data_IF_239746023263
#
_entry.id   IF_239746023263
#
_cell.length_a   1.000
_cell.length_b   1.000
_cell.length_c   1.000
_cell.angle_alpha   90.00
_cell.angle_beta   90.00
_cell.angle_gamma   90.00
#
_symmetry.space_group_name_H-M   'P 1'
#
loop_
_entity.id
_entity.type
_entity.pdbx_description
1 polymer ?
#
# COMPACT_ATOMS: atom_id res chain seq x y z
N UNK A 1 22.18 -5.52 16.07
CA UNK A 1 23.14 -4.49 15.29
C UNK A 1 22.51 -3.39 15.71
N UNK A 2 23.00 -1.99 15.82
CA UNK A 2 22.39 -0.99 16.18
C UNK A 2 21.99 -0.04 14.34
N UNK A 3 21.00 0.33 14.62
CA UNK A 3 20.88 1.04 12.98
C UNK A 3 21.54 2.09 12.42
N UNK A 4 22.33 1.67 11.13
CA UNK A 4 23.02 2.88 10.59
C UNK A 4 21.93 4.24 10.29
N UNK A 5 21.97 4.61 11.38
CA UNK A 5 21.17 5.99 11.04
C UNK A 5 21.77 7.27 10.25
N UNK A 6 22.83 6.93 9.71
CA UNK A 6 23.43 7.89 8.77
C UNK A 6 23.01 8.19 7.06
N UNK A 7 22.14 6.73 6.91
CA UNK A 7 21.39 6.41 5.92
C UNK A 7 19.88 7.56 5.74
N UNK A 8 19.60 7.97 6.73
CA UNK A 8 18.69 9.05 6.94
C UNK A 8 18.95 10.67 5.91
N UNK A 9 18.18 10.79 5.12
CA UNK A 9 17.94 11.99 4.37
C UNK A 9 19.33 12.01 2.89
N UNK A 10 20.06 10.43 2.78
CA UNK A 10 20.33 10.38 1.46
C UNK A 10 19.82 9.48 0.56
N UNK A 11 19.21 9.98 -0.26
CA UNK A 11 18.93 9.50 -1.37
C UNK A 11 19.61 8.05 -2.08
N UNK A 12 18.81 6.91 -2.24
CA UNK A 12 19.67 5.34 -2.84
C UNK A 12 19.82 5.62 -4.46
N UNK A 13 20.19 5.22 -5.03
CA UNK A 13 20.65 4.69 -6.40
C UNK A 13 19.38 4.83 -6.75
N UNK A 14 18.98 5.51 -8.26
CA UNK A 14 17.55 5.04 -8.91
C UNK A 14 17.59 3.98 -9.18
N UNK A 15 16.60 3.31 -9.48
CA UNK A 15 16.30 1.69 -9.87
C UNK A 15 15.12 1.92 -10.83
N UNK A 16 15.39 1.28 -11.47
CA UNK A 16 14.39 1.05 -12.81
C UNK A 16 13.69 -0.12 -13.12
N UNK A 17 12.36 0.15 -13.07
CA UNK A 17 11.46 -0.82 -13.84
C UNK A 17 10.85 -1.01 -14.94
N UNK A 18 11.05 -1.61 -15.63
CA UNK A 18 10.32 -1.63 -16.93
C UNK A 18 8.97 -2.53 -16.97
N UNK A 19 7.77 -1.50 -17.39
CA UNK A 19 6.17 -2.08 -16.92
C UNK A 19 5.39 -2.82 -18.76
N UNK A 20 4.95 -3.54 -18.73
CA UNK A 20 4.09 -4.06 -19.78
C UNK A 20 2.40 -4.10 -19.05
N UNK A 21 1.95 -3.91 -20.10
CA UNK A 21 0.47 -4.16 -19.60
C UNK A 21 -0.02 -4.95 -19.29
N UNK A 22 0.77 -5.68 -19.13
CA UNK A 22 0.57 -7.28 -18.27
C UNK A 22 0.53 -7.28 -17.16
N UNK A 23 1.66 -6.53 -16.91
CA UNK A 23 1.78 -6.06 -15.50
C UNK A 23 1.05 -4.96 -14.62
N UNK A 24 0.18 -4.24 -14.91
CA UNK A 24 -0.69 -3.96 -14.91
C UNK A 24 -2.21 -4.81 -14.23
N UNK A 25 -2.66 -5.24 -15.32
CA UNK A 25 -3.34 -6.03 -15.47
C UNK A 25 -3.44 -7.19 -14.31
N UNK A 26 -2.12 -7.82 -14.39
CA UNK A 26 -1.93 -8.72 -13.32
C UNK A 26 -2.18 -7.82 -11.75
N UNK A 27 -1.45 -6.92 -11.73
CA UNK A 27 -1.64 -5.80 -10.53
C UNK A 27 -3.25 -5.95 -10.18
N UNK A 28 -4.17 -5.39 -11.18
CA UNK A 28 -5.30 -4.85 -11.20
C UNK A 28 -6.21 -6.51 -10.72
N UNK A 29 -5.98 -7.82 -11.03
CA UNK A 29 -6.20 -8.95 -10.66
C UNK A 29 -6.17 -9.36 -9.39
N UNK A 30 -4.53 -8.97 -8.91
CA UNK A 30 -4.04 -8.76 -7.48
C UNK A 30 -4.77 -8.31 -6.63
N UNK A 31 -5.08 -7.14 -7.04
CA UNK A 31 -6.19 -6.47 -6.11
C UNK A 31 -7.39 -6.51 -5.59
N UNK A 32 -8.17 -7.72 -6.59
CA UNK A 32 -9.57 -8.65 -7.05
C UNK A 32 -10.27 -7.77 -7.99
N UNK A 33 -9.60 -7.44 -9.02
CA UNK A 33 -10.54 -6.42 -9.65
C UNK A 33 -11.22 -7.93 -10.79
N UNK A 34 -12.50 -7.41 -10.77
CA UNK A 34 -13.31 -8.47 -11.34
C UNK A 34 -13.79 -8.26 -13.12
N UNK A 35 -14.03 -9.14 -13.41
CA UNK A 35 -14.66 -9.53 -15.15
C UNK A 35 -15.57 -8.28 -15.97
N UNK A 36 -16.01 -7.30 -15.01
CA UNK A 36 -16.80 -6.41 -15.30
C UNK A 36 -16.09 -5.14 -15.57
N UNK A 37 -14.83 -5.02 -14.53
CA UNK A 37 -13.30 -4.18 -15.00
C UNK A 37 -12.56 -3.70 -16.29
N UNK A 38 -13.44 -4.23 -16.87
CA UNK A 38 -12.49 -4.59 -18.62
C UNK A 38 -11.85 -3.14 -18.56
N UNK A 39 -11.80 -2.19 -18.00
CA UNK A 39 -10.93 -0.79 -17.86
C UNK A 39 -9.45 -1.00 -17.33
N UNK A 40 -9.68 -2.20 -16.84
CA UNK A 40 -8.36 -2.07 -16.07
C UNK A 40 -7.77 -3.93 -16.54
N UNK A 41 -8.72 -4.48 -17.62
CA UNK A 41 -8.09 -6.07 -17.33
C UNK A 41 -8.02 -5.98 -18.89
N UNK A 42 -8.62 -5.35 -20.04
CA UNK A 42 -8.52 -5.76 -21.21
C UNK A 42 -7.91 -4.25 -21.90
N UNK A 43 -6.77 -5.03 -22.41
CA UNK A 43 -5.52 -4.27 -23.50
C UNK A 43 -6.71 -3.35 -24.64
N UNK A 44 -7.82 -4.08 -25.15
CA UNK A 44 -8.54 -3.66 -26.00
C UNK A 44 -9.19 -2.38 -25.49
N UNK A 45 -9.68 -1.92 -24.16
CA UNK A 45 -9.79 -0.81 -23.67
C UNK A 45 -8.33 0.18 -22.70
N UNK A 46 -7.52 -0.16 -23.08
CA UNK A 46 -6.12 0.65 -22.28
C UNK A 46 -5.51 -0.09 -22.27
N UNK A 47 -5.16 -1.36 -21.15
CA UNK A 47 -5.69 -0.60 -20.09
C UNK A 47 -5.35 0.02 -19.12
N UNK A 48 -6.61 0.95 -18.50
CA UNK A 48 -6.32 1.67 -17.37
C UNK A 48 -5.25 1.46 -16.27
N UNK A 49 -4.59 2.10 -15.76
CA UNK A 49 -3.75 1.54 -14.29
C UNK A 49 -4.37 1.78 -12.87
N UNK A 50 -4.63 0.97 -11.97
CA UNK A 50 -4.88 1.18 -11.01
C UNK A 50 -3.92 2.72 -10.39
N UNK A 51 -4.52 3.26 -9.70
CA UNK A 51 -3.42 4.32 -8.92
C UNK A 51 -2.52 3.80 -7.97
N UNK A 52 -3.12 2.70 -7.28
CA UNK A 52 -2.30 1.82 -6.11
C UNK A 52 -1.22 0.90 -6.84
N UNK A 53 -1.05 0.82 -8.20
CA UNK A 53 0.24 0.61 -8.53
C UNK A 53 1.18 0.95 -8.20
N UNK A 54 1.03 2.25 -7.72
CA UNK A 54 2.52 3.36 -7.56
C UNK A 54 3.23 2.31 -6.51
N UNK A 55 2.51 1.37 -5.98
CA UNK A 55 3.42 0.93 -4.89
C UNK A 55 4.30 -0.31 -5.50
N UNK A 56 4.18 -0.58 -6.42
CA UNK A 56 5.05 -1.48 -7.09
C UNK A 56 6.37 -0.95 -7.52
N UNK A 57 6.52 0.03 -8.09
CA UNK A 57 7.74 0.66 -8.55
C UNK A 57 8.87 0.40 -7.60
N UNK A 58 8.29 0.78 -6.30
CA UNK A 58 9.09 1.12 -5.37
C UNK A 58 9.42 -0.05 -4.52
N UNK A 59 9.07 -0.95 -4.45
CA UNK A 59 9.08 -2.14 -3.01
C UNK A 59 10.07 -2.78 -3.69
N UNK A 60 11.07 -3.05 -4.32
CA UNK A 60 12.26 -4.02 -4.50
C UNK A 60 13.42 -2.67 -4.05
N UNK A 61 13.83 -1.74 -4.96
CA UNK A 61 14.41 -0.64 -3.69
C UNK A 61 14.24 -0.21 -2.37
N UNK A 62 12.79 -0.07 -2.09
CA UNK A 62 13.10 -0.08 -0.69
C UNK A 62 13.59 -0.98 0.33
N UNK A 63 13.16 -2.55 -0.22
CA UNK A 63 13.60 -3.61 0.57
C UNK A 63 15.24 -3.30 0.73
N UNK A 64 16.36 -3.28 -0.45
CA UNK A 64 17.24 -3.00 -0.86
C UNK A 64 17.90 -1.98 0.01
N UNK A 65 17.31 -0.78 0.45
CA UNK A 65 17.27 0.03 1.34
C UNK A 65 17.32 -0.24 3.01
N UNK A 66 16.01 -0.91 2.97
CA UNK A 66 16.29 -1.29 4.75
C UNK A 66 16.75 -2.07 4.75
N UNK A 67 17.62 -3.10 3.92
CA UNK A 67 18.80 -4.43 4.06
C UNK A 67 19.84 -3.85 4.30
N UNK A 68 20.16 -2.29 3.99
CA UNK A 68 21.48 -1.62 4.73
C UNK A 68 21.59 -0.78 5.57
N UNK A 69 20.38 -0.94 6.25
CA UNK A 69 19.76 -0.14 7.88
C UNK A 69 20.32 -0.77 8.83
N UNK A 70 21.18 -2.36 8.80
CA UNK A 70 21.45 -2.84 10.07
C UNK A 70 20.31 -4.07 10.78
N UNK A 71 18.81 -3.42 10.74
CA UNK A 71 17.50 -4.04 10.83
C UNK A 71 17.47 -5.45 10.86
N UNK A 72 16.79 -5.93 11.63
CA UNK A 72 16.77 -7.29 11.46
C UNK A 72 15.26 -7.45 10.55
N UNK A 73 15.24 -7.61 8.86
CA UNK A 73 14.30 -7.48 7.77
C UNK A 73 13.11 -8.63 8.50
N UNK A 74 13.47 -9.96 8.86
CA UNK A 74 12.23 -10.73 9.46
C UNK A 74 11.63 -10.49 10.33
N UNK A 75 11.53 -8.99 11.12
CA UNK A 75 10.97 -8.71 12.21
C UNK A 75 10.09 -7.35 11.89
N UNK A 76 10.12 -7.25 10.32
CA UNK A 76 9.30 -6.10 9.89
C UNK A 76 8.33 -5.90 9.37
N UNK A 77 7.39 -5.37 9.95
CA UNK A 77 5.73 -5.06 9.63
C UNK A 77 5.79 -3.69 8.78
N UNK A 78 4.53 -4.14 7.44
CA UNK A 78 4.59 -2.87 6.90
C UNK A 78 3.78 -2.23 7.85
N UNK A 79 4.14 -1.20 8.37
CA UNK A 79 2.67 -0.26 9.38
C UNK A 79 1.68 0.93 8.64
N UNK A 80 2.01 1.21 6.94
CA UNK A 80 0.99 2.00 6.60
C UNK A 80 1.96 2.40 5.53
N UNK A 81 1.38 3.43 4.32
CA UNK A 81 1.02 3.77 2.96
C UNK A 81 0.33 4.80 2.45
N UNK A 82 1.25 5.50 2.29
CA UNK A 82 0.75 7.08 1.47
C UNK A 82 0.84 6.94 0.25
N UNK A 83 0.54 7.67 -0.38
CA UNK A 83 0.44 8.00 -2.42
C UNK A 83 0.26 9.20 -2.71
N UNK A 84 0.69 9.57 -3.33
CA UNK A 84 0.18 10.61 -4.59
C UNK A 84 0.37 10.72 -5.69
N UNK A 85 -0.18 11.01 -6.37
CA UNK A 85 -0.25 10.46 -7.95
C UNK A 85 0.00 12.27 -8.36
N UNK A 86 1.11 12.30 -9.52
CA UNK A 86 1.25 13.75 -9.76
C UNK A 86 0.57 13.68 -11.17
N UNK A 87 0.72 12.21 -12.42
CA UNK A 87 0.40 12.03 -13.52
C UNK A 87 -0.12 10.79 -13.57
N UNK A 88 -1.09 10.41 -14.26
CA UNK A 88 -1.54 8.80 -14.70
C UNK A 88 -0.37 7.81 -14.82
N UNK A 89 -0.42 6.73 -14.57
CA UNK A 89 0.59 5.91 -14.70
C UNK A 89 0.40 5.03 -15.96
N UNK A 90 1.41 5.31 -16.93
CA UNK A 90 1.14 4.72 -18.01
C UNK A 90 0.85 3.42 -18.02
N UNK A 91 0.09 2.12 -18.88
CA UNK A 91 0.07 0.71 -19.06
C UNK A 91 1.21 -0.30 -19.43
N UNK A 92 2.22 1.17 -19.48
CA UNK A 92 3.42 0.22 -20.42
C UNK A 92 4.35 1.34 -20.18
N UNK A 93 6.40 1.05 -20.71
CA UNK A 93 6.93 1.65 -20.28
C UNK A 93 8.08 1.42 -19.27
N UNK A 94 8.79 2.57 -19.14
CA UNK A 94 9.64 2.87 -17.95
C UNK A 94 9.40 3.49 -16.81
N UNK A 95 9.54 2.60 -15.40
CA UNK A 95 9.68 3.60 -14.13
C UNK A 95 10.80 3.63 -13.75
N UNK A 96 11.43 4.69 -12.89
CA UNK A 96 12.43 5.01 -12.72
C UNK A 96 12.30 5.35 -11.22
N UNK A 97 12.51 4.86 -10.55
CA UNK A 97 12.35 5.40 -8.81
C UNK A 97 13.40 5.39 -7.76
N UNK A 98 13.28 6.60 -6.74
CA UNK A 98 14.67 6.96 -6.01
C UNK A 98 13.90 6.94 -4.60
N UNK A 99 14.60 5.70 -3.74
CA UNK A 99 14.32 6.00 -2.62
C UNK A 99 14.70 6.52 -1.87
N UNK A 100 14.21 7.31 -0.83
CA UNK A 100 15.09 7.94 0.60
C UNK A 100 14.36 7.28 2.17
N UNK A 101 15.25 7.02 3.06
CA UNK A 101 15.01 6.66 4.55
C UNK A 101 14.78 8.35 4.87
N UNK A 102 13.79 8.70 5.37
CA UNK A 102 13.45 10.03 5.83
C UNK A 102 13.69 10.28 7.16
N UNK A 103 13.60 9.21 7.76
CA UNK A 103 14.05 8.94 9.42
C UNK A 103 13.70 7.49 10.12
N UNK A 104 14.58 7.46 10.91
CA UNK A 104 14.31 6.42 12.56
C UNK A 104 13.48 7.21 13.51
N UNK A 105 12.30 6.73 13.88
CA UNK A 105 11.55 7.48 14.79
C UNK A 105 11.25 6.12 16.03
N UNK A 106 11.47 6.20 17.18
CA UNK A 106 11.37 5.83 18.44
C UNK A 106 9.90 5.34 18.92
N UNK A 107 9.32 4.37 18.62
CA UNK A 107 7.90 3.76 19.27
C UNK A 107 8.41 3.13 20.78
N UNK A 108 9.24 3.25 21.62
CA UNK A 108 10.09 2.46 22.49
C UNK A 108 9.77 1.16 22.13
N UNK A 109 9.17 0.35 21.51
CA UNK A 109 9.86 -0.94 21.68
C UNK A 109 9.35 -1.21 19.90
N UNK A 110 9.30 -0.39 18.96
CA UNK A 110 9.76 -0.28 17.88
C UNK A 110 9.94 0.60 17.65
N UNK A 111 11.10 0.02 16.35
CA UNK A 111 11.70 1.60 15.51
C UNK A 111 10.57 1.77 14.26
N UNK A 112 9.94 2.70 13.94
CA UNK A 112 9.51 3.36 12.79
C UNK A 112 10.47 3.79 12.04
N UNK A 113 10.58 3.56 10.55
CA UNK A 113 11.50 3.73 9.23
C UNK A 113 10.90 4.25 8.62
N UNK A 114 10.71 5.74 8.10
CA UNK A 114 9.63 6.07 6.92
C UNK A 114 10.84 6.15 6.00
N UNK A 115 10.14 5.50 5.01
CA UNK A 115 10.54 5.88 3.65
C UNK A 115 10.17 6.47 1.99
N UNK A 116 10.75 7.36 1.47
CA UNK A 116 9.82 8.23 0.41
C UNK A 116 10.34 7.60 -0.72
N UNK A 117 9.48 7.73 -1.56
CA UNK A 117 10.30 7.19 -2.81
C UNK A 117 9.69 8.16 -3.89
N UNK A 118 10.20 8.84 -4.94
CA UNK A 118 9.73 8.86 -6.39
C UNK A 118 9.90 8.91 -7.32
N UNK A 119 9.06 8.68 -7.98
CA UNK A 119 8.91 7.83 -9.32
C UNK A 119 8.48 8.57 -10.56
N UNK A 120 9.54 8.44 -11.54
CA UNK A 120 9.30 9.63 -12.89
C UNK A 120 9.13 8.56 -13.58
N UNK A 121 8.71 8.83 -14.70
CA UNK A 121 8.51 7.75 -16.11
C UNK A 121 9.16 7.83 -17.04
N UNK A 122 9.29 7.07 -18.23
CA UNK A 122 10.43 7.53 -19.11
C UNK A 122 10.98 8.52 -19.53
N UNK A 123 10.40 9.26 -20.05
CA UNK A 123 10.24 11.04 -20.36
C UNK A 123 10.70 11.94 -18.79
N UNK A 124 10.94 11.49 -17.52
CA UNK A 124 11.77 12.17 -16.10
C UNK A 124 10.53 12.57 -16.01
N UNK A 125 8.91 12.92 -16.02
CA UNK A 125 7.79 13.27 -15.44
C UNK A 125 7.89 12.38 -14.14
N UNK A 126 7.08 13.16 -13.19
CA UNK A 126 6.97 12.77 -12.02
C UNK A 126 5.92 12.41 -11.88
N UNK A 127 5.62 11.00 -11.76
CA UNK A 127 4.15 10.37 -11.93
C UNK A 127 3.87 10.05 -10.31
N UNK A 128 4.52 9.73 -9.21
CA UNK A 128 3.89 9.34 -8.39
C UNK A 128 5.00 9.30 -6.85
N UNK A 129 4.42 10.20 -5.82
CA UNK A 129 5.67 9.96 -4.55
C UNK A 129 5.04 8.98 -3.73
N UNK A 130 5.49 8.22 -3.17
CA UNK A 130 5.26 7.15 -1.80
C UNK A 130 5.72 7.69 -0.69
N UNK A 131 5.00 7.18 0.51
CA UNK A 131 5.89 7.28 1.60
C UNK A 131 5.33 5.96 3.02
N UNK A 132 6.31 4.87 2.75
CA UNK A 132 6.12 3.50 3.41
C UNK A 132 6.44 3.75 5.08
N UNK A 133 5.49 3.36 5.65
CA UNK A 133 5.88 3.31 7.48
C UNK A 133 6.08 1.54 7.56
N UNK A 134 7.75 1.63 7.81
CA UNK A 134 8.30 0.33 8.37
C UNK A 134 8.48 0.28 9.61
N UNK A 135 7.75 -0.66 10.02
CA UNK A 135 7.76 -1.06 11.67
C UNK A 135 8.97 -2.30 12.16
N UNK A 136 9.95 -2.05 12.59
CA UNK A 136 10.87 -2.91 13.08
C UNK A 136 10.73 -3.51 14.45
N UNK A 137 9.53 -4.62 14.50
CA UNK A 137 9.58 -5.15 15.78
C UNK A 137 10.61 -5.59 16.92
N UNK A 138 11.44 -5.36 18.47
CA UNK A 138 11.76 -5.68 18.80
C UNK A 138 12.99 -4.90 18.99
N UNK A 139 13.37 -3.86 18.00
CA UNK A 139 14.23 -3.13 18.22
C UNK A 139 13.79 -1.92 18.64
N UNK A 140 14.78 -0.80 19.18
CA UNK A 140 14.41 0.61 19.76
C UNK A 140 15.35 1.56 18.91
N UNK A 141 15.63 2.42 18.89
CA UNK A 141 15.82 3.75 18.13
C UNK A 141 16.28 4.55 19.73
N UNK A 142 17.28 4.37 21.02
CA UNK A 142 16.96 4.48 22.28
C UNK A 142 16.93 6.54 21.85
N UNK A 143 16.68 7.19 22.32
CA UNK A 143 16.81 8.41 22.34
C UNK A 143 16.34 9.15 20.97
N UNK A 144 16.38 8.14 19.98
CA UNK A 144 15.43 8.84 19.17
C UNK A 144 14.07 9.59 19.06
N UNK A 145 13.71 10.41 17.74
CA UNK A 145 12.92 11.50 17.93
C UNK A 145 11.26 10.84 17.83
N UNK A 146 10.05 11.31 18.10
CA UNK A 146 8.82 10.77 18.12
C UNK A 146 8.98 10.49 16.65
N UNK A 147 7.92 10.33 15.44
CA UNK A 147 7.68 9.99 14.56
C UNK A 147 6.69 11.54 13.83
N UNK A 148 6.85 12.02 13.12
CA UNK A 148 6.29 13.08 12.59
C UNK A 148 4.69 13.28 12.59
N UNK A 149 3.95 14.09 13.10
CA UNK A 149 2.60 13.88 13.17
C UNK A 149 2.02 14.65 11.94
N UNK A 150 1.47 14.35 10.97
CA UNK A 150 1.06 14.39 9.78
C UNK A 150 -0.44 14.22 9.49
N UNK A 151 -1.43 15.32 10.05
CA UNK A 151 -2.62 15.19 10.06
C UNK A 151 -3.32 15.01 8.35
N UNK A 152 -4.09 14.25 8.64
CA UNK A 152 -4.89 13.44 7.66
C UNK A 152 -5.77 15.08 7.27
N UNK A 153 -5.89 14.85 5.14
CA UNK A 153 -6.67 16.34 4.97
C UNK A 153 -8.28 16.24 5.63
N UNK A 154 -8.84 15.12 6.04
CA UNK A 154 -10.08 14.74 6.11
C UNK A 154 -9.65 13.30 7.40
N UNK A 155 -10.80 13.13 8.30
CA UNK A 155 -10.90 12.60 9.37
C UNK A 155 -12.35 11.75 9.67
N UNK A 156 -12.65 10.40 9.75
CA UNK A 156 -14.12 9.95 9.73
C UNK A 156 -14.49 10.72 10.83
N UNK A 157 -15.95 11.06 10.47
CA UNK A 157 -16.77 11.61 11.29
C UNK A 157 -17.56 10.57 12.72
N UNK A 158 -17.68 11.01 13.80
CA UNK A 158 -17.99 10.16 14.46
C UNK A 158 -19.55 10.03 14.37
N UNK A 159 -19.85 9.20 14.98
CA UNK A 159 -21.60 8.52 14.78
C UNK A 159 -22.33 8.80 13.72
N UNK A 160 -21.52 9.16 12.49
CA UNK A 160 -22.54 9.16 10.97
C UNK A 160 -22.10 8.06 10.08
N UNK A 161 -23.40 7.24 9.94
CA UNK A 161 -23.34 6.38 9.05
C UNK A 161 -22.52 6.60 7.44
N UNK A 162 -22.06 5.57 6.75
CA UNK A 162 -20.68 5.57 5.97
C UNK A 162 -21.83 6.42 4.98
N UNK A 163 -20.92 6.74 3.62
CA UNK A 163 -21.39 7.51 2.46
C UNK A 163 -21.70 6.47 1.38
N UNK A 164 -20.97 5.73 1.49
CA UNK A 164 -20.77 4.37 1.06
C UNK A 164 -19.87 3.18 1.31
N UNK A 165 -20.50 2.10 1.12
CA UNK A 165 -20.14 0.71 2.08
C UNK A 165 -19.78 -0.41 0.75
N UNK A 166 -18.73 -0.92 0.37
CA UNK A 166 -18.56 -1.95 -0.42
C UNK A 166 -17.78 -2.82 0.21
N UNK A 167 -18.28 -3.95 -0.14
CA UNK A 167 -17.71 -5.60 0.32
C UNK A 167 -17.69 -6.48 -1.29
N UNK A 168 -16.51 -6.88 -0.33
CA UNK A 168 -15.89 -7.97 -1.64
C UNK A 168 -14.70 -9.14 -0.81
N UNK A 169 -15.35 -9.94 -1.18
CA UNK A 169 -14.46 -11.29 -0.85
C UNK A 169 -13.31 -11.47 -1.15
N UNK A 170 -12.07 -11.47 -0.62
CA UNK A 170 -10.76 -12.26 -1.09
C UNK A 170 -10.39 -13.23 -1.95
N UNK A 171 -10.12 -13.86 -3.34
CA UNK A 171 -9.80 -15.52 -3.77
C UNK A 171 -9.26 -16.21 -2.59
N UNK A 172 -9.25 -17.16 -2.01
CA UNK A 172 -8.31 -17.99 -1.52
C UNK A 172 -7.05 -18.06 -1.74
N UNK A 173 -6.51 -17.84 -3.06
CA UNK A 173 -5.49 -17.46 -3.77
C UNK A 173 -5.03 -16.38 -4.23
N UNK A 174 -5.21 -14.94 -3.52
CA UNK A 174 -5.19 -14.10 -3.91
C UNK A 174 -3.53 -13.72 -2.97
N UNK A 175 -3.16 -14.20 -1.96
CA UNK A 175 -2.01 -13.54 -1.96
C UNK A 175 -0.80 -14.46 -2.78
N UNK A 176 -1.22 -15.52 -3.34
CA UNK A 176 -0.79 -15.95 -4.30
C UNK A 176 -0.60 -15.34 -5.78
N UNK A 177 -1.66 -14.31 -6.08
CA UNK A 177 -1.78 -13.76 -7.52
C UNK A 177 -0.69 -12.51 -7.12
N UNK A 178 -1.35 -11.58 -5.77
CA UNK A 178 -0.65 -10.57 -5.66
C UNK A 178 0.48 -10.19 -5.53
N UNK A 179 1.21 -11.68 -4.95
CA UNK A 179 2.19 -11.57 -4.89
C UNK A 179 3.81 -11.75 -5.83
N UNK A 180 2.97 -11.74 -7.63
CA UNK A 180 3.59 -11.74 -8.29
C UNK A 180 3.64 -10.33 -8.76
N UNK A 181 3.60 -9.37 -8.32
CA UNK A 181 3.25 -7.99 -8.52
C UNK A 181 4.84 -7.13 -7.86
N UNK A 182 5.29 -8.18 -7.03
CA UNK A 182 6.52 -7.62 -6.96
C UNK A 182 7.18 -7.97 -5.12
N UNK A 183 6.75 -8.69 -4.18
CA UNK A 183 6.15 -9.13 -3.02
C UNK A 183 6.47 -10.18 -2.82
N UNK A 184 7.54 -10.74 -2.63
CA UNK A 184 7.59 -12.60 -3.00
C UNK A 184 7.95 -12.96 -1.29
N UNK A 185 7.56 -12.21 -0.41
CA UNK A 185 7.89 -12.43 1.15
C UNK A 185 7.25 -14.17 1.41
N UNK A 186 7.84 -14.93 1.97
CA UNK A 186 6.93 -16.08 2.02
C UNK A 186 6.18 -16.01 3.14
N UNK A 187 6.33 -15.06 3.99
CA UNK A 187 4.95 -14.93 5.00
C UNK A 187 3.54 -15.29 4.04
N UNK A 188 3.26 -14.65 2.67
CA UNK A 188 2.28 -14.57 2.27
C UNK A 188 1.98 -15.83 1.14
N UNK A 189 2.40 -16.92 1.64
CA UNK A 189 2.94 -18.14 0.89
C UNK A 189 3.30 -19.51 1.52
N UNK A 190 3.81 -19.31 2.04
CA UNK A 190 4.31 -20.37 3.21
C UNK A 190 3.84 -20.94 4.23
N UNK A 191 2.93 -21.80 4.38
CA UNK A 191 2.51 -22.05 5.83
C UNK A 191 3.55 -22.10 6.80
N UNK A 192 4.58 -23.20 6.99
CA UNK A 192 5.57 -22.94 7.70
C UNK A 192 6.21 -21.51 8.26
N UNK A 193 7.01 -21.14 7.06
CA UNK A 193 7.11 -20.04 7.46
C UNK A 193 6.10 -18.68 8.08
N UNK A 194 4.98 -18.71 7.37
CA UNK A 194 3.77 -17.91 8.91
C UNK A 194 3.84 -18.56 9.84
N UNK A 195 3.65 -19.50 10.43
CA UNK A 195 3.28 -19.69 11.62
C UNK A 195 4.82 -19.56 12.25
N UNK A 196 5.94 -19.68 11.52
CA UNK A 196 7.17 -19.86 12.04
C UNK A 196 7.43 -17.98 12.95
N UNK A 197 6.67 -16.93 12.18
CA UNK A 197 6.95 -16.13 12.62
C UNK A 197 5.23 -15.45 13.24
N UNK A 198 4.65 -15.84 13.89
CA UNK A 198 3.54 -16.26 14.55
C UNK A 198 1.94 -16.26 13.98
N UNK A 199 2.00 -16.43 13.11
CA UNK A 199 0.99 -16.45 12.41
C UNK A 199 -0.03 -17.84 12.17
N UNK A 200 0.05 -18.25 12.83
CA UNK A 200 -0.80 -19.74 13.05
C UNK A 200 -2.01 -20.33 12.18
N UNK A 201 -2.82 -19.47 11.48
CA UNK A 201 -3.76 -19.76 10.59
C UNK A 201 -3.19 -19.47 8.98
N UNK A 202 -1.68 -19.22 9.23
CA UNK A 202 -1.31 -19.89 7.94
C UNK A 202 -0.46 -18.06 7.05
N UNK A 203 -0.63 -18.51 5.90
CA UNK A 203 -0.04 -17.07 5.17
C UNK A 203 -1.03 -16.32 5.30
N UNK A 204 -0.78 -14.78 5.28
CA UNK A 204 -1.51 -13.43 5.26
C UNK A 204 -1.40 -13.05 3.93
N UNK A 205 -2.75 -12.20 3.87
CA UNK A 205 -2.73 -11.16 2.69
C UNK A 205 -2.00 -10.43 3.06
N UNK A 206 -1.03 -9.48 1.67
CA UNK A 206 -0.42 -8.29 1.42
C UNK A 206 -0.94 -7.09 2.24
N UNK A 207 -0.72 -6.38 3.31
CA UNK A 207 -1.47 -5.18 3.68
C UNK A 207 -1.60 -4.25 2.21
N UNK A 208 -0.10 -4.27 1.17
CA UNK A 208 -0.40 -3.75 -0.14
C UNK A 208 -1.74 -4.22 -1.31
N UNK A 209 -2.05 -5.64 -0.73
CA UNK A 209 -3.02 -5.83 -1.43
C UNK A 209 -4.44 -5.43 -1.04
N UNK A 210 -4.82 -5.34 0.30
CA UNK A 210 -5.95 -4.76 1.21
C UNK A 210 -5.82 -3.14 0.66
N UNK A 211 -4.72 -2.40 0.24
CA UNK A 211 -4.53 -1.25 0.24
C UNK A 211 -5.09 -1.47 -1.44
N UNK A 212 -4.90 -1.75 -1.99
CA UNK A 212 -5.38 -1.63 -3.61
C UNK A 212 -6.65 -2.28 -3.77
N UNK A 213 -7.41 -2.87 -3.37
CA UNK A 213 -8.46 -3.07 -2.29
C UNK A 213 -9.45 -1.90 -2.00
N UNK A 214 -8.76 -1.54 -1.32
CA UNK A 214 -9.55 -0.03 -0.78
C UNK A 214 -9.71 1.15 -1.89
N UNK A 215 -8.25 1.46 -2.54
CA UNK A 215 -8.57 2.45 -3.46
C UNK A 215 -9.54 1.74 -4.98
N UNK A 216 -9.96 0.29 -5.05
CA UNK A 216 -11.44 0.25 -6.34
C UNK A 216 -12.42 0.33 -5.40
N UNK A 217 -12.47 -0.37 -3.85
CA UNK A 217 -13.79 0.11 -3.35
C UNK A 217 -14.12 1.72 -3.30
N UNK A 218 -13.11 2.95 -3.33
CA UNK A 218 -13.50 4.35 -3.36
C UNK A 218 -13.65 4.20 -5.17
N UNK A 219 -13.42 3.75 -5.67
CA UNK A 219 -13.58 4.26 -6.87
C UNK A 219 -15.12 3.51 -7.41
N UNK A 220 -15.36 2.94 -7.41
CA UNK A 220 -16.50 2.12 -7.11
C UNK A 220 -17.49 2.98 -6.19
N UNK A 221 -17.36 3.23 -4.89
CA UNK A 221 -18.50 4.12 -4.48
C UNK A 221 -18.48 5.57 -4.33
N UNK A 222 -16.94 5.79 -4.64
CA UNK A 222 -17.00 7.96 -5.15
C UNK A 222 -16.65 8.39 -6.39
N UNK A 223 -16.38 7.37 -7.46
CA UNK A 223 -15.42 7.75 -8.27
C UNK A 223 -16.28 7.22 -9.72
N UNK A 224 -17.63 6.54 -9.47
CA UNK A 224 -18.07 5.96 -10.33
C UNK A 224 -17.55 5.17 -11.30
N UNK A 225 -16.84 4.06 -10.73
CA UNK A 225 -16.05 3.09 -10.99
C UNK A 225 -14.54 3.21 -11.55
N UNK A 226 -14.18 4.96 -11.64
CA UNK A 226 -13.31 5.66 -12.20
C UNK A 226 -11.82 5.29 -11.14
N UNK A 227 -11.16 4.46 -10.96
CA UNK A 227 -10.21 4.91 -10.04
C UNK A 227 -9.00 6.11 -10.35
N UNK A 228 -9.02 6.61 -11.24
CA UNK A 228 -8.00 7.65 -12.34
C UNK A 228 -8.12 9.08 -11.51
N UNK A 229 -9.56 9.05 -11.02
CA UNK A 229 -10.22 10.03 -10.07
C UNK A 229 -9.30 10.04 -8.66
N UNK A 230 -9.00 8.46 -8.14
CA UNK A 230 -8.07 9.33 -6.50
C UNK A 230 -6.72 9.37 -7.11
N UNK A 231 -6.33 10.80 -6.44
CA UNK A 231 -4.99 11.46 -6.76
C UNK A 231 -3.70 11.00 -5.80
N UNK A 232 -4.67 10.87 -4.46
CA UNK A 232 -4.06 10.54 -2.84
C UNK A 232 -4.56 9.54 -2.36
N UNK A 233 -3.82 8.75 -1.55
CA UNK A 233 -4.51 7.84 -0.24
C UNK A 233 -3.71 7.59 0.49
N UNK A 234 -4.19 6.98 1.62
CA UNK A 234 -3.38 6.60 2.90
C UNK A 234 -3.99 5.20 3.80
N UNK A 235 -3.54 4.94 3.91
CA UNK A 235 -3.83 3.78 4.84
C UNK A 235 -3.00 3.07 6.68
N UNK A 236 -3.58 3.05 7.64
CA UNK A 236 -2.66 2.48 8.11
C UNK A 236 -3.26 1.15 8.40
N UNK A 237 -2.41 0.05 8.31
CA UNK A 237 -2.19 -1.33 8.81
C UNK A 237 -2.54 -1.29 10.09
N UNK A 238 -3.34 -2.13 10.33
CA UNK A 238 -4.07 -2.34 11.92
C UNK A 238 -3.97 -4.28 11.83
N UNK A 239 -4.71 -5.11 11.19
CA UNK A 239 -4.77 -5.88 11.99
C UNK A 239 -3.98 -6.91 10.67
N UNK A 240 -4.36 -7.89 10.78
CA UNK A 240 -3.90 -9.22 9.21
C UNK A 240 -5.09 -9.60 8.80
N UNK A 241 -5.57 -9.56 7.47
CA UNK A 241 -5.91 -10.10 6.31
C UNK A 241 -5.88 -11.99 6.43
N UNK A 242 -6.67 -12.75 6.55
CA UNK A 242 -6.35 -13.79 5.44
C UNK A 242 -7.04 -14.29 4.04
N UNK A 243 -6.16 -14.67 2.94
CA UNK A 243 -6.52 -14.93 2.11
C UNK A 243 -7.94 -15.60 2.25
N UNK A 244 -9.48 -15.41 1.57
CA UNK A 244 -11.01 -15.93 1.75
C UNK A 244 -11.61 -14.73 2.90
N UNK A 245 -10.99 -14.05 3.32
CA UNK A 245 -11.60 -12.91 4.28
C UNK A 245 -12.35 -11.93 3.12
N UNK A 246 -13.69 -11.28 3.63
CA UNK A 246 -14.48 -10.69 3.11
C UNK A 246 -13.89 -9.21 3.63
N UNK A 247 -13.31 -8.16 2.65
CA UNK A 247 -13.47 -7.14 3.26
C UNK A 247 -14.59 -5.91 2.86
N UNK A 248 -14.75 -4.86 3.80
CA UNK A 248 -16.04 -4.33 3.83
C UNK A 248 -15.14 -2.82 3.76
N UNK A 249 -14.99 -2.03 3.38
CA UNK A 249 -14.69 -1.04 3.07
C UNK A 249 -15.92 0.05 2.85
N UNK A 250 -15.64 0.91 4.51
CA UNK A 250 -16.53 2.07 4.61
C UNK A 250 -15.85 3.52 4.49
N UNK A 251 -16.72 4.44 3.49
CA UNK A 251 -16.06 5.40 3.05
C UNK A 251 -16.65 6.75 3.61
N UNK A 252 -16.56 8.09 3.93
CA UNK A 252 -17.59 8.70 4.30
C UNK A 252 -16.88 10.06 3.42
N UNK A 253 -17.59 10.54 3.05
CA UNK A 253 -17.47 11.51 1.74
C UNK A 253 -17.28 13.02 2.73
N UNK A 254 -16.08 13.61 3.21
CA UNK A 254 -16.28 14.62 4.35
C UNK A 254 -16.43 16.07 3.59
N UNK A 255 -15.50 15.87 2.00
CA UNK A 255 -16.08 16.97 1.53
C UNK A 255 -15.79 16.26 -0.20
N UNK A 256 -16.75 17.13 -0.97
CA UNK A 256 -16.45 16.87 -2.60
C UNK A 256 -15.31 16.31 -3.30
N UNK A 257 -14.07 16.44 -2.34
CA UNK A 257 -12.79 16.29 -3.30
C UNK A 257 -12.10 14.96 -2.25
N UNK A 258 -12.86 14.83 -0.97
CA UNK A 258 -12.14 13.78 0.14
C UNK A 258 -13.08 12.91 0.72
N UNK A 259 -12.97 12.17 0.83
CA UNK A 259 -13.21 10.52 1.88
C UNK A 259 -12.06 10.23 2.47
N UNK A 260 -13.04 10.30 4.06
CA UNK A 260 -12.21 9.61 5.24
C UNK A 260 -12.69 7.95 5.07
N UNK A 261 -12.08 6.67 5.38
CA UNK A 261 -11.76 5.63 5.00
C UNK A 261 -11.55 4.22 6.61
N UNK A 262 -12.51 3.35 6.40
CA UNK A 262 -12.15 2.41 7.02
C UNK A 262 -12.18 0.87 6.49
N UNK A 263 -11.11 0.15 6.44
CA UNK A 263 -11.14 -1.18 5.69
C UNK A 263 -11.21 -1.93 7.01
N UNK A 264 -12.68 -3.16 7.74
CA UNK A 264 -12.92 -4.53 8.04
C UNK A 264 -12.91 -5.96 7.63
N UNK A 265 -12.50 -6.77 8.19
CA UNK A 265 -12.78 -8.08 7.41
C UNK A 265 -14.26 -8.03 8.30
N UNK A 266 -15.41 -8.69 7.50
CA UNK A 266 -16.69 -8.82 7.81
C UNK A 266 -17.07 -10.14 8.48
N UNK A 267 -15.84 -11.00 8.46
CA UNK A 267 -16.12 -12.50 9.59
C UNK A 267 -15.81 -12.06 11.04
N UNK A 268 -15.18 -10.93 11.12
CA UNK A 268 -14.40 -11.15 12.68
C UNK A 268 -15.24 -9.35 13.05
N UNK A 269 -15.88 -8.54 12.39
CA UNK A 269 -16.10 -7.37 12.42
C UNK A 269 -14.70 -6.43 12.90
N UNK A 270 -13.55 -6.65 12.55
CA UNK A 270 -12.36 -6.31 12.86
C UNK A 270 -11.79 -5.30 11.70
N UNK A 271 -11.40 -4.43 12.46
CA UNK A 271 -10.66 -2.74 11.51
C UNK A 271 -9.42 -3.60 11.51
N UNK A 272 -9.12 -3.81 9.82
CA UNK A 272 -8.17 -4.12 9.31
C UNK A 272 -7.01 -3.26 8.49
N UNK A 273 -7.88 -2.00 8.23
CA UNK A 273 -7.25 -0.75 7.93
C UNK A 273 -7.61 0.77 8.60
N UNK A 274 -7.17 1.54 9.50
CA UNK A 274 -7.75 2.45 10.01
C UNK A 274 -6.81 3.71 9.73
N UNK A 275 -7.16 4.86 10.18
CA UNK A 275 -6.59 6.23 9.54
C UNK A 275 -6.67 6.76 8.44
N UNK A 276 -7.37 6.39 7.28
CA UNK A 276 -7.20 5.91 6.36
C UNK A 276 -8.10 7.23 5.47
N UNK A 277 -7.75 7.52 4.16
CA UNK A 277 -8.30 8.69 3.34
C UNK A 277 -8.37 8.78 1.80
N UNK A 278 -8.77 9.27 1.10
CA UNK A 278 -8.38 9.42 0.04
C UNK A 278 -8.86 10.48 -0.33
N UNK A 279 -8.11 11.54 -1.49
CA UNK A 279 -8.59 12.47 -2.07
C UNK A 279 -8.98 11.90 -3.82
N UNK A 280 -9.62 13.16 -4.37
CA UNK A 280 -10.76 12.87 -5.77
C UNK A 280 -10.29 14.10 -7.13
N UNK A 281 -10.01 13.44 -7.78
CA UNK A 281 -10.06 14.69 -8.82
C UNK A 281 -11.49 14.86 -8.73
N UNK A 282 -12.09 16.68 -9.09
CA UNK A 282 -13.56 17.21 -9.71
C UNK A 282 -13.74 16.36 -10.62
#
# INVERSE_FOLDING_TARGET
MPFDLSLAGKPAAPSTLHVTWKDTVLYALGCGAKREELDYLYEGRGPKVLPSFAVVPKFQPMLELLGKTGGNLAMIVHGGERVTLHAPIAPGGTLRTTSTIRGFYDLRRLTQVLVDARTEDGSGTLVAETTSSILFRGEGVPGGAPPPKEPPPVERPRDVPPTFTVEEATSPEQALLYRLSGDLNPLHADPGFARNVGFERGPILHGLCSFGYMVRHVAKGACGGDASRVTAFEAQFKRPVWPGDTLVTEGWLVRPDAVALQVKVKERDEVVIGGAWATLAG
#
